data_IF_259060943397
#
_entry.id   IF_259060943397
#
_cell.length_a   1.000
_cell.length_b   1.000
_cell.length_c   1.000
_cell.angle_alpha   90.00
_cell.angle_beta   90.00
_cell.angle_gamma   90.00
#
_symmetry.space_group_name_H-M   'P 1'
#
loop_
_entity.id
_entity.type
_entity.pdbx_description
1 polymer ?
#
# COMPACT_ATOMS: atom_id res chain seq x y z
N UNK A 1 0.15 -5.91 12.37
CA UNK A 1 0.71 -4.77 10.99
C UNK A 1 0.71 -3.43 11.00
N UNK A 2 -0.23 -2.84 11.09
CA UNK A 2 -0.64 -1.43 11.04
C UNK A 2 0.02 -0.38 12.26
N UNK A 3 0.23 -1.23 13.97
CA UNK A 3 0.99 -0.69 14.37
C UNK A 3 2.99 -0.80 13.89
N UNK A 4 3.21 -1.57 13.33
CA UNK A 4 4.23 -1.73 13.03
C UNK A 4 4.70 -0.80 12.21
N UNK A 5 4.19 -0.53 10.81
CA UNK A 5 4.14 -0.05 9.54
C UNK A 5 4.02 1.53 9.94
N UNK A 6 2.91 1.85 11.19
CA UNK A 6 2.90 3.41 11.61
C UNK A 6 4.31 3.70 12.20
N UNK A 7 4.81 2.44 13.16
CA UNK A 7 6.24 3.28 13.73
C UNK A 7 7.41 3.18 12.73
N UNK A 8 7.32 2.24 11.52
CA UNK A 8 8.49 2.15 10.64
C UNK A 8 8.28 3.65 9.80
N UNK A 9 7.40 4.34 9.40
CA UNK A 9 6.94 5.56 8.89
C UNK A 9 7.52 6.44 9.76
N UNK A 10 7.46 6.51 11.30
CA UNK A 10 7.14 7.65 12.16
C UNK A 10 8.91 7.43 11.78
N UNK A 11 10.07 6.44 11.84
CA UNK A 11 11.25 6.30 12.42
C UNK A 11 11.93 6.21 11.16
N UNK A 12 11.41 6.04 9.91
CA UNK A 12 12.41 5.68 8.88
C UNK A 12 11.72 6.52 7.58
N UNK A 13 10.64 6.96 7.93
CA UNK A 13 9.83 8.15 6.25
C UNK A 13 8.89 7.39 5.91
N UNK A 14 8.22 8.11 5.26
CA UNK A 14 6.87 7.74 4.95
C UNK A 14 7.09 6.75 3.39
N UNK A 15 7.87 6.67 2.74
CA UNK A 15 8.38 6.16 1.62
C UNK A 15 8.45 4.64 2.20
N UNK A 16 9.30 4.08 3.31
CA UNK A 16 9.18 3.21 3.50
C UNK A 16 7.96 1.65 3.33
N UNK A 17 6.80 2.65 3.73
CA UNK A 17 5.59 1.77 3.23
C UNK A 17 5.36 1.15 1.75
N UNK A 18 5.82 1.51 0.91
CA UNK A 18 6.06 1.12 -0.41
C UNK A 18 6.63 -0.04 -0.50
N UNK A 19 7.08 -0.45 0.51
CA UNK A 19 7.84 -1.80 0.53
C UNK A 19 6.77 -3.16 1.21
N UNK A 20 5.65 -2.48 2.42
CA UNK A 20 4.67 -3.12 2.52
C UNK A 20 3.77 -3.24 1.08
N UNK A 21 3.43 -2.88 -0.12
CA UNK A 21 2.92 -2.67 -1.05
C UNK A 21 3.69 -3.74 -1.71
N UNK A 22 4.81 -3.76 -1.72
CA UNK A 22 5.85 -4.45 -2.99
C UNK A 22 5.27 -6.01 -2.07
N UNK A 23 5.68 -6.04 -0.85
CA UNK A 23 5.36 -7.13 -0.02
C UNK A 23 4.26 -8.07 -0.50
N UNK A 24 3.04 -7.19 -0.38
CA UNK A 24 1.55 -7.48 -0.74
C UNK A 24 1.84 -8.18 -1.75
N UNK A 25 1.81 -7.90 -3.06
CA UNK A 25 2.09 -8.17 -4.53
C UNK A 25 3.14 -9.28 -4.32
N UNK A 26 3.85 -10.04 -3.95
CA UNK A 26 5.13 -10.89 -3.97
C UNK A 26 4.07 -11.78 -3.38
N UNK A 27 3.74 -11.44 -2.34
CA UNK A 27 2.51 -12.44 -1.42
C UNK A 27 1.34 -13.27 -2.10
N UNK A 28 0.41 -12.44 -2.82
CA UNK A 28 -0.37 -12.87 -3.68
C UNK A 28 -0.01 -13.35 -4.87
N UNK A 29 1.34 -13.17 -5.50
CA UNK A 29 1.83 -14.22 -6.39
C UNK A 29 1.83 -15.46 -6.44
N UNK A 30 2.82 -15.22 -4.75
CA UNK A 30 3.26 -17.17 -4.72
C UNK A 30 1.92 -18.01 -4.26
N UNK A 31 0.80 -16.84 -3.51
CA UNK A 31 -0.18 -17.91 -3.33
C UNK A 31 -1.22 -17.91 -4.59
N UNK A 32 -0.69 -17.68 -5.92
CA UNK A 32 -1.48 -18.56 -6.79
C UNK A 32 -0.92 -19.81 -7.37
N UNK A 33 0.26 -19.37 -6.86
CA UNK A 33 1.47 -20.56 -8.07
C UNK A 33 1.49 -21.48 -6.74
N UNK A 34 1.29 -21.05 -5.14
CA UNK A 34 1.42 -22.27 -3.73
C UNK A 34 0.57 -23.55 -3.61
N UNK A 35 1.14 -24.27 -3.79
CA UNK A 35 -0.11 -26.00 -3.64
C UNK A 35 -1.04 -25.70 -2.41
N UNK A 36 -1.85 -25.99 -1.88
CA UNK A 36 -2.85 -25.58 -1.08
C UNK A 36 -2.77 -26.48 -0.45
N UNK A 37 -2.01 -27.72 -0.10
CA UNK A 37 -2.03 -29.00 0.61
C UNK A 37 -0.82 -28.83 1.50
N UNK A 38 0.13 -27.86 1.07
CA UNK A 38 1.50 -27.94 1.67
C UNK A 38 1.23 -27.50 3.15
N UNK A 39 1.94 -27.94 4.10
CA UNK A 39 1.73 -27.42 5.95
C UNK A 39 3.42 -27.08 6.10
N UNK A 40 3.53 -26.24 6.46
CA UNK A 40 4.64 -25.84 7.20
C UNK A 40 4.28 -25.26 8.44
N UNK A 41 5.35 -25.77 9.45
CA UNK A 41 5.38 -25.51 10.71
C UNK A 41 4.09 -25.92 11.39
N UNK A 42 2.80 -26.45 11.08
CA UNK A 42 1.89 -26.98 11.79
C UNK A 42 0.62 -26.29 11.11
N UNK A 43 1.44 -25.13 10.39
CA UNK A 43 0.39 -24.44 9.07
C UNK A 43 -0.35 -24.65 8.23
N UNK A 44 -1.43 -24.45 7.47
CA UNK A 44 -1.42 -24.37 5.96
C UNK A 44 -0.63 -23.37 4.98
N UNK A 45 0.34 -24.08 4.34
CA UNK A 45 0.44 -22.83 3.79
C UNK A 45 0.28 -21.29 2.97
N UNK A 46 -1.34 -21.56 2.80
CA UNK A 46 -1.94 -21.12 2.17
C UNK A 46 -2.19 -19.85 3.59
N UNK A 47 -2.58 -20.44 4.60
CA UNK A 47 -2.86 -19.31 5.67
C UNK A 47 -1.51 -18.48 6.13
N UNK A 48 -0.63 -19.15 6.00
CA UNK A 48 0.61 -18.71 6.34
C UNK A 48 0.77 -17.36 5.35
N UNK A 49 0.86 -17.48 4.01
CA UNK A 49 1.07 -16.46 3.07
C UNK A 49 -0.29 -15.18 3.71
N UNK A 50 -1.39 -15.89 3.43
CA UNK A 50 -2.30 -14.90 3.99
C UNK A 50 -2.11 -14.20 4.93
N UNK A 51 -1.37 -14.28 5.87
CA UNK A 51 -1.15 -13.57 7.34
C UNK A 51 0.14 -12.58 6.95
N UNK A 52 1.32 -13.16 5.91
CA UNK A 52 2.39 -12.17 5.85
C UNK A 52 1.65 -11.39 4.82
N UNK A 53 1.17 -11.42 3.50
CA UNK A 53 -0.04 -10.71 2.66
C UNK A 53 -0.64 -9.65 3.63
N UNK A 54 -1.68 -9.71 4.18
CA UNK A 54 -2.34 -8.75 5.75
C UNK A 54 -0.92 -8.27 6.14
N UNK A 55 -0.40 -8.51 6.45
CA UNK A 55 0.88 -8.20 7.17
C UNK A 55 1.65 -6.57 6.56
N UNK A 56 1.12 -6.97 5.19
CA UNK A 56 2.39 -5.89 4.04
C UNK A 56 0.89 -5.25 3.43
N UNK A 57 0.03 -5.42 3.65
CA UNK A 57 -1.49 -4.63 3.15
C UNK A 57 -1.85 -3.53 4.60
N UNK A 58 -1.02 -3.88 5.26
CA UNK A 58 -1.45 -3.23 6.72
C UNK A 58 -0.70 -2.13 7.18
N UNK A 59 0.36 -1.74 5.75
CA UNK A 59 1.08 -0.59 5.50
C UNK A 59 0.01 0.50 4.78
N UNK A 60 -0.96 0.17 4.91
CA UNK A 60 -2.08 1.09 4.29
C UNK A 60 -2.64 1.72 5.69
N UNK A 61 -2.50 1.92 6.44
CA UNK A 61 -2.71 2.20 8.12
C UNK A 61 -2.11 4.03 8.20
N UNK A 62 -0.85 3.90 7.14
CA UNK A 62 -0.43 5.63 7.09
C UNK A 62 -0.76 6.34 6.31
N UNK A 63 -1.26 5.55 4.99
CA UNK A 63 -2.28 6.51 4.05
C UNK A 63 -2.89 7.55 3.91
N UNK A 64 -4.04 7.76 5.16
CA UNK A 64 -4.31 9.10 5.46
C UNK A 64 -3.98 9.88 5.95
N UNK A 65 -3.12 9.75 6.57
CA UNK A 65 -1.97 10.98 7.20
C UNK A 65 -0.70 11.25 6.50
N UNK A 66 -0.55 10.22 5.51
CA UNK A 66 0.59 10.87 4.50
C UNK A 66 0.10 11.46 3.43
N UNK A 67 -1.49 11.31 2.91
CA UNK A 67 -2.02 12.50 1.60
C UNK A 67 -2.58 13.48 2.32
N UNK A 68 -2.65 13.29 4.24
CA UNK A 68 -3.17 14.87 4.26
C UNK A 68 -1.83 15.50 4.69
N UNK A 69 -0.65 14.92 4.31
CA UNK A 69 0.34 15.68 4.87
C UNK A 69 1.12 16.19 3.43
N UNK A 70 1.01 15.60 2.58
CA UNK A 70 0.90 16.50 0.74
C UNK A 70 0.82 17.59 0.86
N UNK A 71 -0.32 17.86 1.66
CA UNK A 71 -1.20 19.01 1.28
C UNK A 71 -1.23 20.23 2.23
N UNK A 72 -1.07 21.56 1.97
CA UNK A 72 -0.82 22.81 2.92
C UNK A 72 -2.06 22.53 3.90
N UNK A 73 -1.95 23.20 4.96
CA UNK A 73 -2.60 22.83 6.31
C UNK A 73 -4.42 23.24 5.92
N UNK A 74 -4.60 24.43 5.10
CA UNK A 74 -5.53 24.74 4.34
C UNK A 74 -6.15 23.53 3.50
N UNK A 75 -5.77 22.86 2.83
CA UNK A 75 -6.18 22.01 1.92
C UNK A 75 -5.81 20.57 2.38
N UNK A 76 -5.20 20.03 3.90
CA UNK A 76 -5.67 19.21 4.28
C UNK A 76 -6.89 17.78 4.21
N UNK A 77 -8.19 18.71 4.61
CA UNK A 77 -9.31 17.63 4.08
C UNK A 77 -9.43 17.30 2.38
N UNK A 78 -8.81 18.02 1.56
CA UNK A 78 -8.52 17.64 0.22
C UNK A 78 -8.09 16.26 -0.02
N UNK A 79 -6.62 16.61 0.42
CA UNK A 79 -5.60 15.28 0.90
C UNK A 79 -6.85 13.81 1.68
N UNK A 80 -7.10 14.29 2.71
CA UNK A 80 -7.86 13.05 2.79
C UNK A 80 -9.16 12.71 1.96
N UNK A 81 -9.93 13.45 1.29
CA UNK A 81 -11.27 12.70 0.61
C UNK A 81 -10.20 12.41 -0.84
N UNK A 82 -8.90 12.78 -1.36
CA UNK A 82 -8.39 12.25 -2.05
C UNK A 82 -8.24 10.04 -1.60
N UNK A 83 -7.61 9.96 -0.99
CA UNK A 83 -7.59 8.48 -0.15
C UNK A 83 -8.80 8.04 -0.32
N UNK A 84 -10.37 8.96 0.21
CA UNK A 84 -11.29 8.05 -0.18
C UNK A 84 -11.83 8.30 -1.58
N UNK A 85 -11.71 8.82 -2.47
CA UNK A 85 -11.83 9.05 -3.78
C UNK A 85 -11.21 7.78 -4.27
N UNK A 86 -10.14 7.31 -4.41
CA UNK A 86 -9.28 5.70 -4.44
C UNK A 86 -10.94 4.72 -4.20
N UNK A 87 -10.82 4.65 -3.24
CA UNK A 87 -12.11 3.71 -2.79
C UNK A 87 -13.24 3.63 -3.94
N UNK A 88 -13.89 4.65 -4.62
CA UNK A 88 -14.79 4.59 -5.57
C UNK A 88 -14.32 4.05 -6.90
N UNK A 89 -13.16 4.58 -7.39
CA UNK A 89 -12.52 3.21 -8.31
C UNK A 89 -12.47 2.44 -8.06
N UNK A 90 -11.83 2.21 -6.90
CA UNK A 90 -12.06 0.36 -6.53
C UNK A 90 -13.58 -0.30 -6.26
N UNK A 91 -14.82 0.59 -6.70
CA UNK A 91 -15.74 -0.33 -6.41
C UNK A 91 -16.26 -0.84 -7.78
N UNK A 92 -15.28 -0.42 -8.83
CA UNK A 92 -15.44 -0.70 -10.35
C UNK A 92 -14.36 -2.18 -10.44
N UNK A 93 -13.25 -2.45 -9.68
CA UNK A 93 -12.75 -3.60 -9.85
C UNK A 93 -13.12 -4.85 -10.26
N UNK A 94 -14.54 -5.08 -9.07
CA UNK A 94 -14.83 -6.25 -9.55
C UNK A 94 -15.58 -6.59 -10.89
N UNK A 95 -15.94 -6.00 -11.60
CA UNK A 95 -16.63 -5.32 -12.83
C UNK A 95 -15.39 -5.79 -13.98
N UNK A 96 -14.42 -4.70 -13.73
CA UNK A 96 -13.08 -5.18 -14.84
C UNK A 96 -12.87 -6.40 -14.33
N UNK A 97 -12.81 -7.30 -13.39
CA UNK A 97 -12.50 -8.54 -12.98
C UNK A 97 -13.16 -9.44 -14.18
N UNK A 98 -14.59 -9.35 -13.93
CA UNK A 98 -15.87 -9.58 -14.33
C UNK A 98 -15.71 -9.91 -16.18
N UNK A 99 -15.34 -8.67 -16.45
CA UNK A 99 -15.09 -8.60 -18.05
C UNK A 99 -13.64 -9.00 -18.81
N UNK A 100 -12.86 -9.09 -18.03
CA UNK A 100 -11.38 -9.82 -17.99
C UNK A 100 -11.77 -11.27 -17.93
N UNK A 101 -12.24 -11.79 -17.03
CA UNK A 101 -12.94 -13.23 -17.07
C UNK A 101 -13.22 -13.79 -17.91
N UNK A 102 -14.62 -13.31 -18.65
CA UNK A 102 -15.54 -13.81 -19.63
C UNK A 102 -14.57 -13.45 -20.71
N UNK A 103 -13.77 -12.97 -21.32
CA UNK A 103 -12.47 -13.12 -22.23
C UNK A 103 -11.15 -14.15 -22.26
N UNK A 104 -11.06 -14.38 -21.31
CA UNK A 104 -9.61 -15.56 -20.64
C UNK A 104 -10.55 -16.17 -19.76
N UNK A 105 -9.57 -16.31 -18.54
CA UNK A 105 -10.22 -17.06 -17.28
C UNK A 105 -10.05 -16.37 -16.16
N UNK A 106 -10.63 -16.82 -14.83
CA UNK A 106 -10.22 -15.91 -13.39
C UNK A 106 -9.07 -16.46 -13.06
N UNK A 107 -8.02 -17.27 -13.40
CA UNK A 107 -6.74 -17.22 -13.19
C UNK A 107 -6.03 -16.13 -14.04
N UNK A 108 -6.23 -16.02 -15.09
CA UNK A 108 -5.64 -14.63 -15.21
C UNK A 108 -6.22 -13.41 -15.66
N UNK A 109 -7.05 -13.04 -15.08
CA UNK A 109 -8.18 -11.87 -14.36
C UNK A 109 -7.60 -11.51 -12.63
N UNK A 110 -7.40 -12.91 -12.23
CA UNK A 110 -6.91 -12.27 -10.81
C UNK A 110 -5.20 -12.27 -10.79
N UNK A 111 -4.23 -12.22 -11.93
CA UNK A 111 -3.03 -12.05 -11.98
C UNK A 111 -3.15 -10.63 -12.58
N UNK A 112 -3.96 -9.95 -12.77
CA UNK A 112 -4.11 -8.31 -12.17
C UNK A 112 -3.46 -7.71 -10.80
N UNK A 113 -4.24 -8.75 -9.58
CA UNK A 113 -3.88 -8.54 -8.59
C UNK A 113 -2.68 -7.60 -8.34
N UNK A 114 -1.49 -9.14 -8.26
CA UNK A 114 -0.03 -8.47 -7.97
C UNK A 114 0.59 -7.34 -8.60
N UNK A 115 0.19 -7.61 -10.09
CA UNK A 115 0.86 -6.10 -11.11
C UNK A 115 0.21 -5.03 -10.65
N UNK A 116 -0.93 -4.71 -9.94
CA UNK A 116 -1.72 -3.46 -9.52
C UNK A 116 -0.81 -2.94 -7.80
N UNK A 117 -0.58 -4.40 -6.88
CA UNK A 117 0.14 -3.68 -5.91
C UNK A 117 1.43 -3.59 -5.93
N UNK A 118 2.15 -4.25 -7.12
CA UNK A 118 3.56 -3.88 -7.14
C UNK A 118 4.11 -2.59 -7.90
N UNK A 119 2.95 -2.34 -8.91
CA UNK A 119 2.58 -0.91 -9.38
C UNK A 119 2.70 0.09 -8.45
N UNK A 120 1.79 0.01 -7.51
CA UNK A 120 1.57 1.04 -6.64
C UNK A 120 2.42 1.40 -5.22
N UNK A 121 3.23 0.24 -5.47
CA UNK A 121 4.43 0.42 -4.58
C UNK A 121 5.74 1.37 -5.11
N UNK A 122 5.51 1.33 -6.29
CA UNK A 122 6.46 1.97 -7.01
C UNK A 122 6.27 3.38 -7.10
N UNK A 123 4.89 3.68 -7.72
CA UNK A 123 4.42 4.94 -7.78
C UNK A 123 4.63 5.40 -6.08
N UNK A 124 4.30 4.94 -5.17
CA UNK A 124 4.87 5.40 -4.11
C UNK A 124 6.36 5.97 -3.71
N UNK A 125 6.82 5.29 -4.18
CA UNK A 125 8.17 5.53 -4.24
C UNK A 125 8.84 6.90 -5.14
N UNK A 126 7.91 7.16 -6.06
CA UNK A 126 8.32 8.27 -6.69
C UNK A 126 7.39 9.56 -6.24
N UNK A 127 6.47 9.61 -5.37
CA UNK A 127 6.16 10.46 -4.53
C UNK A 127 6.76 10.88 -3.24
N UNK A 128 6.74 12.49 -2.85
CA UNK A 128 7.94 13.27 -1.84
C UNK A 128 7.71 12.84 -0.33
N UNK A 129 8.56 12.20 -0.06
CA UNK A 129 9.15 12.16 1.32
C UNK A 129 8.59 13.22 2.28
N UNK A 130 7.75 13.48 3.35
CA UNK A 130 6.88 14.24 4.17
C UNK A 130 7.54 14.63 5.67
N UNK A 131 7.87 13.53 6.00
CA UNK A 131 8.70 13.22 7.55
C UNK A 131 9.94 13.51 7.79
N UNK A 132 10.75 12.88 7.26
CA UNK A 132 12.34 13.13 7.00
C UNK A 132 13.01 13.49 6.02
N UNK A 133 13.67 14.97 6.15
CA UNK A 133 14.32 15.27 4.99
C UNK A 133 13.47 15.64 3.70
N UNK A 134 12.09 15.97 4.11
CA UNK A 134 10.46 16.15 3.19
C UNK A 134 10.44 17.24 2.83
N UNK A 135 9.74 17.80 2.83
CA UNK A 135 9.21 19.21 2.78
C UNK A 135 8.55 19.64 4.30
N UNK A 136 7.88 18.63 4.93
CA UNK A 136 7.90 19.59 6.24
C UNK A 136 8.98 19.32 6.76
N UNK A 137 9.51 18.39 7.06
CA UNK A 137 10.82 19.12 7.45
C UNK A 137 11.85 20.06 7.41
N UNK A 138 12.08 20.10 5.88
CA UNK A 138 12.84 21.80 5.09
C UNK A 138 12.10 22.87 5.95
N UNK A 139 10.46 23.03 5.95
CA UNK A 139 9.85 24.19 6.41
C UNK A 139 10.04 24.63 8.06
N UNK A 140 9.93 23.28 8.61
CA UNK A 140 10.32 23.36 9.98
C UNK A 140 12.04 24.18 10.52
N UNK A 141 12.86 23.31 9.36
CA UNK A 141 14.09 23.75 9.72
C UNK A 141 14.02 25.43 9.18
N UNK A 142 13.26 25.30 8.24
CA UNK A 142 13.47 26.94 7.29
C UNK A 142 13.03 28.38 8.29
N UNK A 143 11.85 27.74 9.11
CA UNK A 143 11.34 28.26 10.07
C UNK A 143 12.04 28.73 11.31
N UNK A 144 12.53 27.67 11.79
CA UNK A 144 13.54 27.46 12.92
C UNK A 144 14.72 28.67 12.41
N UNK A 145 15.01 28.78 11.65
CA UNK A 145 16.06 29.77 11.46
C UNK A 145 16.06 30.85 10.66
N UNK A 146 14.16 31.34 10.88
CA UNK A 146 14.01 33.09 10.84
C UNK A 146 13.92 33.16 12.12
N UNK A 147 13.79 32.58 13.12
CA UNK A 147 13.35 32.98 14.67
C UNK A 147 15.40 33.05 15.34
#
# INVERSE_FOLDING_TARGET
>A
GAWFWGWVADKFGRKVNAFGFILAGIMVSIFFVAPGDMVIGGLNMLALLGLIYNFGLSSSAVWGGYFSELFPAHLRSYGAALFHGGRILGMWAPMVLIFIQERTDLQTAMWGSPIVWILAGLLWLSLPETLKGGVFDKSKKAEAAKA
#
